data_IF_409098836344
#
_entry.id   IF_409098836344
#
_cell.length_a   1.000
_cell.length_b   1.000
_cell.length_c   1.000
_cell.angle_alpha   90.00
_cell.angle_beta   90.00
_cell.angle_gamma   90.00
#
_symmetry.space_group_name_H-M   'P 1'
#
loop_
_entity.id
_entity.type
_entity.pdbx_description
1 polymer ?
#
# COMPACT_ATOMS: atom_id res chain seq x y z
N UNK A 1 57.27 41.18 -5.67
CA UNK A 1 56.38 42.28 -7.50
C UNK A 1 54.54 41.42 -7.08
N UNK A 2 53.81 41.75 -6.80
CA UNK A 2 52.41 41.71 -7.01
C UNK A 2 52.20 40.29 -7.78
N UNK A 3 51.03 39.41 -6.61
CA UNK A 3 50.35 37.99 -7.11
C UNK A 3 49.01 38.76 -7.65
N UNK A 4 48.50 38.41 -8.46
CA UNK A 4 47.33 38.71 -8.95
C UNK A 4 46.38 38.04 -8.90
N UNK A 5 45.59 38.26 -7.88
CA UNK A 5 44.57 37.70 -7.41
C UNK A 5 43.00 38.14 -8.53
N UNK A 6 43.05 37.40 -9.62
CA UNK A 6 41.76 37.34 -10.21
C UNK A 6 40.17 37.48 -9.66
N UNK A 7 40.05 38.45 -8.71
CA UNK A 7 38.74 38.27 -8.10
C UNK A 7 37.70 37.93 -9.27
N UNK A 8 37.11 36.98 -9.13
CA UNK A 8 36.26 36.12 -10.02
C UNK A 8 34.76 36.82 -9.62
N UNK A 9 34.06 37.88 -9.53
CA UNK A 9 33.33 37.98 -9.43
C UNK A 9 31.99 37.67 -8.55
N UNK A 10 31.56 37.63 -7.69
CA UNK A 10 30.62 36.86 -7.24
C UNK A 10 28.98 37.14 -8.01
N UNK A 11 29.07 36.46 -9.62
CA UNK A 11 27.65 36.67 -10.30
C UNK A 11 26.76 35.22 -9.47
N UNK A 12 25.82 35.53 -8.63
CA UNK A 12 25.22 35.31 -8.21
C UNK A 12 24.37 34.53 -9.51
N UNK A 13 24.19 32.83 -9.20
CA UNK A 13 23.85 32.12 -10.17
C UNK A 13 22.01 32.57 -10.13
N UNK A 14 22.05 33.08 -11.82
CA UNK A 14 20.73 33.50 -11.73
C UNK A 14 19.47 32.42 -11.58
N UNK A 15 19.82 31.10 -11.74
CA UNK A 15 18.83 30.12 -11.47
C UNK A 15 19.20 29.49 -9.49
N UNK A 16 20.23 29.75 -9.32
CA UNK A 16 20.12 29.48 -8.18
C UNK A 16 19.24 30.74 -7.35
N UNK A 17 19.19 32.07 -7.84
CA UNK A 17 18.77 33.27 -7.10
C UNK A 17 16.79 32.51 -7.89
N UNK A 18 16.70 32.72 -8.98
CA UNK A 18 15.24 31.36 -8.82
C UNK A 18 14.88 30.26 -8.31
N UNK A 19 15.66 29.41 -7.91
CA UNK A 19 15.60 28.26 -7.06
C UNK A 19 14.81 29.36 -5.44
N UNK A 20 15.68 29.81 -5.12
CA UNK A 20 15.94 30.62 -3.73
C UNK A 20 14.44 31.26 -3.80
N UNK A 21 14.01 32.49 -4.55
CA UNK A 21 12.58 32.66 -5.26
C UNK A 21 11.85 31.94 -5.10
N UNK A 22 11.90 30.60 -5.57
CA UNK A 22 11.25 29.49 -6.20
C UNK A 22 10.76 29.41 -4.10
N UNK A 23 11.32 28.32 -3.94
CA UNK A 23 11.89 27.95 -2.61
C UNK A 23 11.48 29.03 -1.58
N UNK A 24 11.15 29.81 -1.24
CA UNK A 24 10.97 31.25 -0.46
C UNK A 24 9.14 31.22 -0.67
N UNK A 25 8.92 31.17 -1.98
CA UNK A 25 7.66 31.49 -2.11
C UNK A 25 7.17 30.03 -1.80
N UNK A 26 7.30 29.20 -1.63
CA UNK A 26 6.88 27.54 -1.10
C UNK A 26 6.81 27.75 0.15
N UNK A 27 7.36 28.58 1.12
CA UNK A 27 7.24 28.45 2.82
C UNK A 27 6.53 29.22 3.46
N UNK A 28 6.33 30.87 2.36
CA UNK A 28 5.29 31.53 2.94
C UNK A 28 4.12 30.53 2.19
N UNK A 29 2.88 29.85 3.38
CA UNK A 29 1.91 29.16 3.24
C UNK A 29 0.99 29.81 2.28
N UNK A 30 0.37 28.64 1.24
CA UNK A 30 -0.44 28.86 0.59
C UNK A 30 -2.00 29.55 0.67
N UNK A 31 -1.79 30.59 1.01
CA UNK A 31 -2.72 31.71 1.19
C UNK A 31 -3.55 31.64 -0.49
N UNK A 32 -3.95 31.00 -1.28
CA UNK A 32 -5.15 31.54 -1.79
C UNK A 32 -5.33 32.62 -1.79
N UNK A 33 -4.80 33.72 -2.11
CA UNK A 33 -4.81 35.31 -2.11
C UNK A 33 -6.22 35.30 -3.20
N UNK A 34 -7.14 35.49 -2.75
CA UNK A 34 -8.35 35.21 -4.11
C UNK A 34 -8.20 36.86 -4.23
N UNK A 35 -7.44 37.22 -5.18
CA UNK A 35 -7.05 38.21 -5.96
C UNK A 35 -8.55 38.52 -7.06
N UNK A 36 -9.12 39.43 -6.01
CA UNK A 36 -10.71 40.52 -6.47
C UNK A 36 -9.68 41.70 -7.14
N UNK A 37 -9.79 41.90 -8.66
CA UNK A 37 -8.81 42.52 -9.20
C UNK A 37 -9.70 44.00 -8.60
N UNK A 38 -8.97 45.11 -8.52
CA UNK A 38 -9.30 46.55 -8.48
C UNK A 38 -9.98 46.98 -9.41
N UNK A 39 -11.28 47.65 -9.41
CA UNK A 39 -12.21 48.01 -10.41
C UNK A 39 -11.88 49.03 -11.76
N UNK A 40 -11.06 48.44 -12.42
CA UNK A 40 -10.64 49.28 -13.75
C UNK A 40 -11.93 49.01 -14.76
N UNK A 41 -12.83 49.95 -15.18
CA UNK A 41 -13.58 49.83 -16.09
C UNK A 41 -13.79 48.40 -17.14
N UNK A 42 -14.76 47.94 -16.60
CA UNK A 42 -14.85 46.64 -17.47
C UNK A 42 -15.97 46.62 -18.67
N UNK A 43 -14.87 46.46 -20.07
CA UNK A 43 -15.68 46.60 -21.22
C UNK A 43 -17.26 45.99 -21.01
N UNK A 44 -18.27 46.73 -21.78
CA UNK A 44 -19.42 45.98 -21.50
C UNK A 44 -19.61 44.68 -21.93
N UNK A 45 -20.50 43.76 -20.47
CA UNK A 45 -20.51 42.28 -20.79
C UNK A 45 -21.22 42.34 -22.70
N UNK A 46 -20.59 41.43 -23.24
CA UNK A 46 -21.39 41.15 -24.48
C UNK A 46 -22.32 40.08 -23.73
N UNK A 47 -23.21 39.43 -24.72
CA UNK A 47 -24.39 38.95 -24.12
C UNK A 47 -23.36 37.22 -24.71
N UNK A 48 -22.81 36.64 -24.35
CA UNK A 48 -22.53 35.24 -24.89
C UNK A 48 -23.91 34.51 -24.11
N UNK A 49 -24.35 34.28 -24.96
CA UNK A 49 -25.73 32.93 -24.77
C UNK A 49 -24.97 31.64 -24.57
N UNK A 50 -24.63 31.74 -23.00
CA UNK A 50 -24.10 30.10 -22.74
C UNK A 50 -23.78 29.77 -21.38
N UNK A 51 -22.74 30.85 -21.01
CA UNK A 51 -22.48 30.75 -19.33
C UNK A 51 -23.09 30.57 -18.18
N UNK A 52 -24.50 30.84 -18.46
CA UNK A 52 -24.92 30.73 -16.84
C UNK A 52 -25.18 29.41 -16.53
N UNK A 53 -25.89 28.58 -17.95
CA UNK A 53 -25.89 27.22 -18.18
C UNK A 53 -24.65 26.51 -17.60
N UNK A 54 -23.52 26.51 -17.75
CA UNK A 54 -22.25 25.74 -17.13
C UNK A 54 -22.12 26.25 -16.17
N UNK A 55 -21.98 27.72 -15.66
CA UNK A 55 -21.67 27.83 -14.03
C UNK A 55 -22.77 27.03 -13.25
N UNK A 56 -24.14 27.56 -13.81
CA UNK A 56 -25.24 26.56 -13.08
C UNK A 56 -24.97 24.48 -12.55
N UNK A 57 -24.65 24.15 -13.76
CA UNK A 57 -24.00 22.48 -14.18
C UNK A 57 -22.78 22.71 -12.87
N UNK A 58 -21.91 23.77 -13.20
CA UNK A 58 -20.86 23.17 -11.76
C UNK A 58 -20.95 23.56 -10.75
N UNK A 59 -22.17 24.71 -9.87
CA UNK A 59 -22.70 24.68 -8.75
C UNK A 59 -23.62 23.93 -8.55
N UNK A 60 -24.11 22.89 -9.17
CA UNK A 60 -25.19 21.61 -9.12
C UNK A 60 -23.83 20.60 -8.81
N UNK A 61 -22.85 20.32 -9.97
CA UNK A 61 -22.27 18.76 -9.54
C UNK A 61 -21.23 19.58 -8.57
N UNK A 62 -20.60 20.77 -7.55
CA UNK A 62 -20.06 20.57 -6.63
C UNK A 62 -20.94 20.46 -5.18
N UNK A 63 -22.33 20.19 -5.39
CA UNK A 63 -23.57 20.09 -4.63
C UNK A 63 -23.84 18.64 -4.54
N UNK A 64 -23.23 17.84 -5.69
CA UNK A 64 -23.88 16.68 -5.62
C UNK A 64 -22.92 15.16 -5.05
N UNK A 65 -21.39 16.34 -5.10
CA UNK A 65 -20.00 15.40 -4.84
C UNK A 65 -19.94 14.97 -5.98
N UNK A 66 -19.95 15.63 -7.35
CA UNK A 66 -19.51 14.74 -9.04
C UNK A 66 -20.56 13.73 -9.56
N UNK A 67 -21.82 13.23 -8.83
CA UNK A 67 -22.56 12.50 -9.78
C UNK A 67 -23.77 13.24 -10.31
N UNK A 68 -23.64 13.40 -11.70
CA UNK A 68 -24.06 14.11 -12.56
C UNK A 68 -25.08 12.94 -12.97
N UNK A 69 -26.73 12.97 -13.62
CA UNK A 69 -27.30 12.45 -13.41
C UNK A 69 -27.07 12.40 -15.40
N UNK A 70 -26.38 11.19 -15.62
CA UNK A 70 -26.16 11.32 -17.30
C UNK A 70 -26.15 9.67 -17.37
N UNK A 71 -27.07 9.27 -17.81
CA UNK A 71 -27.41 7.99 -18.05
C UNK A 71 -26.60 7.19 -19.35
N UNK A 72 -25.36 7.10 -18.28
CA UNK A 72 -24.14 6.24 -19.35
C UNK A 72 -24.01 4.91 -17.65
N UNK A 73 -24.43 4.23 -18.21
CA UNK A 73 -24.47 2.76 -17.78
C UNK A 73 -22.80 2.81 -17.54
N UNK A 74 -22.56 2.95 -16.16
CA UNK A 74 -21.29 3.25 -15.58
C UNK A 74 -20.79 1.52 -15.61
N UNK A 75 -19.66 0.88 -16.76
CA UNK A 75 -19.13 -0.10 -16.51
C UNK A 75 -18.91 -0.31 -15.12
N UNK A 76 -19.69 -1.53 -14.65
CA UNK A 76 -19.28 -2.22 -13.18
C UNK A 76 -17.86 -2.00 -13.60
N UNK A 77 -17.07 -1.53 -12.43
CA UNK A 77 -15.32 -1.24 -11.78
C UNK A 77 -15.34 -2.47 -11.41
N UNK A 78 -15.69 -3.97 -11.89
CA UNK A 78 -15.10 -5.10 -11.77
C UNK A 78 -13.57 -4.73 -12.02
N UNK A 79 -13.04 -5.62 -11.03
CA UNK A 79 -11.29 -5.36 -11.03
C UNK A 79 -10.72 -5.49 -12.47
N UNK A 80 -9.02 -4.68 -12.28
CA UNK A 80 -8.66 -4.91 -13.09
C UNK A 80 -7.94 -6.74 -13.98
N UNK A 81 -9.38 -6.88 -13.90
CA UNK A 81 -9.58 -8.76 -14.59
C UNK A 81 -9.19 -8.44 -16.01
N UNK A 82 -9.43 -7.15 -16.47
CA UNK A 82 -9.42 -7.38 -18.54
C UNK A 82 -7.98 -6.62 -18.67
N UNK A 83 -7.05 -7.38 -19.20
CA UNK A 83 -5.49 -6.92 -20.15
C UNK A 83 -5.45 -5.23 -20.73
N UNK A 84 -7.14 -4.98 -20.80
CA UNK A 84 -7.42 -3.86 -21.37
C UNK A 84 -8.48 -2.71 -21.12
N UNK A 85 -7.96 -1.74 -20.71
CA UNK A 85 -8.97 -0.62 -19.71
C UNK A 85 -9.46 0.20 -20.53
N UNK A 86 -10.56 0.81 -21.14
CA UNK A 86 -11.04 1.44 -21.85
C UNK A 86 -11.33 2.73 -21.04
N UNK A 87 -10.72 3.73 -21.26
CA UNK A 87 -10.68 5.30 -20.03
C UNK A 87 -12.01 5.87 -20.91
N UNK A 88 -11.68 5.81 -22.44
CA UNK A 88 -12.82 6.85 -23.16
C UNK A 88 -13.04 6.09 -24.81
N UNK A 89 -14.21 6.43 -25.50
CA UNK A 89 -13.62 5.49 -26.90
C UNK A 89 -12.91 6.30 -27.61
N UNK A 90 -12.12 4.91 -27.73
CA UNK A 90 -10.88 5.26 -28.77
C UNK A 90 -9.47 5.30 -27.77
N UNK A 91 -9.86 5.36 -27.00
CA UNK A 91 -8.15 5.90 -25.54
C UNK A 91 -8.00 4.00 -24.92
N UNK A 92 -7.06 3.16 -25.49
CA UNK A 92 -7.14 1.91 -24.70
C UNK A 92 -5.69 1.78 -24.19
N UNK A 93 -5.16 1.45 -23.33
CA UNK A 93 -4.23 1.03 -22.59
C UNK A 93 -4.32 -0.13 -21.94
N UNK A 94 -3.10 -1.01 -22.32
CA UNK A 94 -3.11 -2.36 -22.29
C UNK A 94 -1.86 -1.84 -20.53
N UNK A 95 -2.49 -2.72 -19.40
CA UNK A 95 -1.77 -2.75 -18.42
C UNK A 95 -1.30 -4.25 -18.21
N UNK A 96 -0.20 -4.40 -18.14
CA UNK A 96 0.28 -5.71 -17.47
C UNK A 96 0.30 -6.28 -16.26
N UNK A 97 0.32 -7.49 -16.42
CA UNK A 97 0.03 -8.55 -15.38
C UNK A 97 0.62 -8.04 -14.57
N UNK A 98 2.23 -7.38 -14.29
CA UNK A 98 3.08 -6.95 -12.77
C UNK A 98 2.57 -5.73 -12.74
N UNK A 99 1.97 -4.77 -13.59
CA UNK A 99 1.24 -3.40 -13.40
C UNK A 99 0.28 -3.37 -12.50
N UNK A 100 -0.42 -4.69 -13.09
CA UNK A 100 -1.90 -5.06 -12.17
C UNK A 100 -1.37 -4.97 -10.64
N UNK A 101 -0.79 -6.17 -10.91
CA UNK A 101 -0.42 -6.72 -9.10
C UNK A 101 0.11 -5.19 -8.21
N UNK A 102 1.06 -5.32 -9.14
CA UNK A 102 2.12 -3.19 -8.01
C UNK A 102 0.21 -2.57 -7.45
N UNK A 103 -0.13 -2.28 -8.93
CA UNK A 103 -1.88 -1.85 -8.24
C UNK A 103 -2.48 -1.85 -7.79
N UNK A 104 -2.77 -3.36 -7.50
CA UNK A 104 -3.60 -3.74 -6.55
C UNK A 104 -2.85 -3.66 -4.96
N UNK A 105 -1.81 -3.82 -4.95
CA UNK A 105 -0.89 -3.92 -3.49
C UNK A 105 -0.61 -2.48 -3.13
N UNK A 106 -0.75 -1.42 -3.98
CA UNK A 106 -0.91 0.43 -4.11
C UNK A 106 -1.76 0.45 -3.07
N UNK A 107 -1.85 1.38 -1.94
CA UNK A 107 -3.24 2.36 -1.78
C UNK A 107 -3.29 3.35 -2.57
N UNK A 108 -4.24 2.76 -3.79
CA UNK A 108 -4.79 3.56 -4.94
C UNK A 108 -4.83 5.43 -4.98
N UNK A 109 -5.74 5.36 -3.37
CA UNK A 109 -5.91 6.67 -2.35
C UNK A 109 -5.07 7.51 -2.37
N UNK A 110 -3.88 7.23 -1.84
CA UNK A 110 -2.46 7.60 -1.95
C UNK A 110 -1.98 8.17 -3.05
N UNK A 111 -1.98 6.74 -3.84
CA UNK A 111 -0.70 6.95 -4.95
C UNK A 111 -1.74 8.12 -5.77
N UNK A 112 -3.00 8.20 -6.15
CA UNK A 112 -3.71 8.94 -6.86
C UNK A 112 -3.49 10.47 -6.52
N UNK A 113 -3.71 10.71 -4.87
CA UNK A 113 -3.22 12.20 -4.34
C UNK A 113 -2.04 12.50 -4.56
N UNK A 114 -1.08 11.49 -4.34
CA UNK A 114 -0.13 11.49 -4.83
C UNK A 114 0.67 12.00 -6.12
N UNK A 115 0.10 11.37 -7.14
CA UNK A 115 -0.04 11.81 -8.59
C UNK A 115 -0.58 12.97 -9.20
N UNK A 116 -1.62 13.76 -8.51
CA UNK A 116 -2.29 14.76 -8.78
C UNK A 116 -2.19 16.01 -7.91
N UNK A 117 -0.94 16.01 -6.76
CA UNK A 117 -0.26 17.01 -6.31
C UNK A 117 0.98 17.38 -7.35
N UNK A 118 1.80 16.09 -7.29
CA UNK A 118 2.69 15.87 -8.33
C UNK A 118 2.54 16.83 -9.91
N UNK A 119 1.77 16.68 -10.36
CA UNK A 119 1.07 17.08 -11.87
C UNK A 119 0.55 18.81 -11.48
N UNK A 120 0.07 19.08 -10.27
CA UNK A 120 -0.71 20.30 -9.78
C UNK A 120 0.77 21.16 -9.31
N UNK A 121 1.63 20.52 -8.81
CA UNK A 121 2.95 21.58 -8.51
C UNK A 121 3.76 21.72 -9.22
N UNK A 122 3.77 20.40 -10.74
CA UNK A 122 4.69 20.59 -12.19
C UNK A 122 3.90 21.55 -12.46
N UNK A 123 3.04 22.04 -12.79
CA UNK A 123 2.20 22.65 -13.85
C UNK A 123 2.11 24.67 -12.87
N UNK A 124 2.24 24.45 -12.13
CA UNK A 124 2.26 25.45 -11.18
C UNK A 124 3.80 26.36 -11.63
N UNK A 125 4.72 25.68 -10.80
CA UNK A 125 6.05 25.72 -10.92
C UNK A 125 6.70 26.25 -12.73
N UNK A 126 6.22 25.05 -13.89
CA UNK A 126 6.52 25.76 -14.59
C UNK A 126 5.90 27.55 -15.22
N UNK A 127 4.47 27.89 -15.32
CA UNK A 127 4.26 28.79 -15.11
C UNK A 127 5.02 29.88 -14.45
N UNK A 128 5.43 29.70 -13.40
CA UNK A 128 6.21 31.02 -12.81
C UNK A 128 7.42 30.67 -13.39
N UNK A 129 8.31 29.88 -13.92
CA UNK A 129 9.12 29.57 -14.58
C UNK A 129 9.23 30.12 -15.91
N UNK A 130 7.85 30.13 -16.66
CA UNK A 130 7.74 30.66 -18.03
C UNK A 130 7.50 32.32 -17.57
N UNK A 131 7.09 32.42 -16.17
CA UNK A 131 6.67 34.38 -16.62
C UNK A 131 8.15 34.76 -15.96
N UNK A 132 9.09 34.51 -15.06
CA UNK A 132 10.26 35.13 -14.62
C UNK A 132 11.17 34.62 -16.02
N UNK A 133 11.21 34.07 -16.16
CA UNK A 133 12.13 33.79 -17.83
C UNK A 133 12.17 34.93 -18.86
N UNK A 134 10.43 35.59 -18.67
CA UNK A 134 10.10 36.23 -19.67
C UNK A 134 10.35 37.72 -18.99
N UNK A 135 10.24 37.73 -17.80
CA UNK A 135 10.87 39.11 -17.35
C UNK A 135 12.28 39.46 -17.53
N UNK A 136 13.01 38.14 -17.32
CA UNK A 136 14.24 38.46 -17.68
C UNK A 136 15.01 39.02 -19.03
N UNK A 137 14.15 38.12 -19.48
CA UNK A 137 14.12 38.45 -20.92
C UNK A 137 13.51 39.69 -21.71
N UNK A 138 12.74 40.44 -20.75
CA UNK A 138 12.72 41.75 -21.12
C UNK A 138 13.46 42.88 -20.39
N UNK A 139 14.23 42.43 -19.57
CA UNK A 139 15.57 43.01 -18.51
C UNK A 139 16.50 43.35 -19.38
N UNK A 140 16.79 42.26 -20.71
CA UNK A 140 17.94 42.96 -21.58
C UNK A 140 18.79 41.61 -21.56
N UNK A 141 19.06 41.28 -20.40
CA UNK A 141 20.02 40.31 -19.93
C UNK A 141 20.39 38.46 -20.69
N UNK A 142 20.06 38.53 -21.92
CA UNK A 142 20.11 37.43 -22.57
C UNK A 142 20.91 36.42 -22.31
N UNK A 143 22.54 37.43 -22.64
CA UNK A 143 23.88 36.59 -22.04
C UNK A 143 23.51 35.83 -20.98
N UNK A 144 23.56 36.38 -19.56
CA UNK A 144 23.01 35.41 -18.70
C UNK A 144 22.25 34.23 -18.30
N UNK A 145 21.34 34.72 -19.08
CA UNK A 145 19.98 33.42 -19.83
C UNK A 145 20.65 32.62 -20.45
N UNK A 146 21.54 32.67 -21.38
CA UNK A 146 22.22 31.75 -22.18
C UNK A 146 23.07 30.90 -21.34
N UNK A 147 24.05 31.42 -20.48
CA UNK A 147 25.21 30.87 -19.82
C UNK A 147 24.74 29.96 -18.71
N UNK A 148 23.28 30.21 -17.96
CA UNK A 148 22.34 29.18 -16.91
C UNK A 148 21.59 28.42 -17.99
N UNK A 149 21.03 28.63 -19.05
CA UNK A 149 20.88 27.74 -19.79
C UNK A 149 21.30 26.32 -20.32
N UNK A 150 22.87 26.93 -20.78
CA UNK A 150 23.76 25.88 -20.89
C UNK A 150 24.33 25.04 -19.33
N UNK A 151 24.34 25.85 -18.50
CA UNK A 151 24.63 25.22 -16.74
C UNK A 151 23.56 23.85 -16.61
N UNK A 152 22.12 24.58 -16.79
CA UNK A 152 21.25 23.23 -16.23
C UNK A 152 20.83 22.55 -17.23
N UNK A 153 21.76 22.39 -18.94
CA UNK A 153 21.62 21.42 -19.53
C UNK A 153 22.93 20.71 -19.14
N UNK A 154 23.21 21.12 -18.64
CA UNK A 154 24.81 20.07 -18.06
C UNK A 154 24.48 19.21 -16.61
N UNK A 155 23.61 20.28 -16.02
CA UNK A 155 23.07 19.43 -14.75
C UNK A 155 22.17 18.44 -15.22
N UNK A 156 21.23 18.71 -16.00
CA UNK A 156 20.32 17.91 -16.57
C UNK A 156 21.17 16.77 -17.06
N UNK A 157 22.17 16.16 -17.52
CA UNK A 157 22.86 15.56 -17.91
C UNK A 157 23.31 14.48 -17.25
N UNK A 158 24.15 15.34 -15.85
CA UNK A 158 24.34 14.61 -14.84
C UNK A 158 23.75 13.88 -13.88
N UNK A 159 22.33 14.39 -13.70
CA UNK A 159 21.40 14.15 -12.88
C UNK A 159 20.82 12.63 -14.08
N UNK A 160 20.59 12.80 -15.00
CA UNK A 160 20.40 11.60 -15.93
C UNK A 160 21.14 10.08 -15.60
N UNK A 161 22.91 10.36 -15.83
CA UNK A 161 23.69 9.29 -15.91
C UNK A 161 23.74 8.38 -14.45
N UNK A 162 23.30 10.02 -13.18
CA UNK A 162 23.41 9.33 -11.45
C UNK A 162 21.67 8.09 -11.54
N UNK A 163 20.85 9.04 -12.09
CA UNK A 163 19.83 8.09 -12.44
C UNK A 163 19.83 7.07 -12.91
N UNK A 164 20.28 6.57 -13.97
CA UNK A 164 20.80 5.40 -14.39
C UNK A 164 21.57 4.49 -13.88
N UNK A 165 22.41 4.94 -12.93
CA UNK A 165 23.21 4.10 -12.35
C UNK A 165 22.86 3.65 -11.19
N UNK A 166 21.92 4.41 -10.72
CA UNK A 166 21.09 3.93 -9.19
C UNK A 166 19.86 2.82 -9.90
N UNK A 167 19.42 3.15 -10.91
CA UNK A 167 18.49 2.37 -11.84
C UNK A 167 18.83 1.20 -11.73
N UNK A 168 20.35 0.75 -11.86
CA UNK A 168 20.80 -0.18 -12.70
C UNK A 168 21.31 -1.17 -11.11
N UNK A 169 21.95 -0.25 -10.36
CA UNK A 169 21.93 -0.89 -8.87
C UNK A 169 20.44 -1.31 -8.27
N UNK A 170 19.43 -0.31 -8.07
CA UNK A 170 18.07 -1.24 -7.71
C UNK A 170 17.65 -2.73 -8.27
N UNK A 171 18.18 -2.63 -9.68
CA UNK A 171 17.78 -3.92 -10.54
C UNK A 171 18.90 -4.87 -10.09
N UNK A 172 19.50 -4.66 -9.77
CA UNK A 172 20.61 -5.57 -9.37
C UNK A 172 19.98 -6.40 -7.54
N UNK A 173 20.06 -5.20 -6.83
CA UNK A 173 19.08 -5.45 -5.95
C UNK A 173 17.64 -6.93 -5.99
N UNK A 174 16.91 -6.01 -6.37
CA UNK A 174 15.67 -6.65 -6.80
C UNK A 174 15.94 -8.07 -7.43
N UNK A 175 16.94 -8.39 -8.24
CA UNK A 175 17.60 -9.71 -8.28
C UNK A 175 17.80 -10.58 -7.44
N UNK A 176 18.70 -9.88 -6.57
CA UNK A 176 19.40 -10.75 -5.13
C UNK A 176 18.10 -11.39 -4.17
N UNK A 177 17.38 -10.25 -3.93
CA UNK A 177 16.33 -10.00 -2.76
C UNK A 177 15.38 -11.20 -3.56
N UNK A 178 15.18 -11.64 -4.90
CA UNK A 178 14.21 -12.52 -5.66
C UNK A 178 14.70 -13.47 -5.65
N UNK A 179 16.23 -13.83 -5.24
CA UNK A 179 17.27 -14.85 -5.58
C UNK A 179 16.99 -15.57 -3.84
N UNK A 180 17.12 -14.85 -3.08
CA UNK A 180 16.76 -15.37 -2.04
C UNK A 180 15.76 -15.47 -1.34
N UNK A 181 14.50 -14.86 -1.42
CA UNK A 181 12.71 -15.01 -1.53
C UNK A 181 12.81 -16.45 -2.15
N UNK A 182 12.94 -17.30 -3.10
CA UNK A 182 13.02 -18.27 -3.66
C UNK A 182 13.58 -18.77 -2.67
N UNK A 183 15.02 -19.03 -2.43
CA UNK A 183 15.68 -19.85 -1.01
C UNK A 183 14.65 -20.22 0.10
N UNK A 184 14.51 -18.83 0.32
CA UNK A 184 13.56 -19.15 1.84
C UNK A 184 12.39 -19.79 1.78
N UNK A 185 11.51 -19.38 0.40
CA UNK A 185 10.50 -20.31 0.10
C UNK A 185 11.19 -22.13 -0.06
N UNK A 186 11.57 -22.69 -0.43
CA UNK A 186 11.99 -23.44 -0.64
C UNK A 186 12.17 -23.94 0.72
N UNK A 187 13.24 -23.82 1.80
CA UNK A 187 13.21 -24.09 3.24
C UNK A 187 11.70 -23.81 3.84
N UNK A 188 10.71 -23.27 3.05
CA UNK A 188 9.95 -23.08 4.18
C UNK A 188 9.17 -24.23 3.46
N UNK A 189 8.74 -24.56 2.41
CA UNK A 189 8.37 -25.83 1.84
C UNK A 189 8.34 -26.95 2.68
N UNK A 190 10.09 -27.47 2.84
CA UNK A 190 10.23 -28.35 3.35
C UNK A 190 10.15 -28.81 5.16
N UNK A 191 10.24 -27.30 5.58
CA UNK A 191 9.41 -27.69 6.86
C UNK A 191 8.36 -27.74 7.09
N UNK A 192 7.37 -27.22 6.53
CA UNK A 192 6.08 -27.77 6.10
C UNK A 192 5.82 -29.48 5.96
N UNK A 193 6.69 -29.82 5.11
CA UNK A 193 6.73 -31.57 5.32
C UNK A 193 7.03 -32.10 6.29
N UNK A 194 7.77 -31.32 7.24
CA UNK A 194 8.59 -32.18 8.15
C UNK A 194 7.83 -31.81 9.30
N UNK A 195 6.80 -31.19 9.63
CA UNK A 195 6.02 -30.49 10.74
C UNK A 195 4.74 -31.56 10.08
N UNK A 196 4.50 -31.69 8.72
CA UNK A 196 3.27 -32.25 8.39
C UNK A 196 3.40 -33.76 8.89
N UNK A 197 4.75 -34.62 8.38
CA UNK A 197 4.96 -35.95 8.72
C UNK A 197 5.13 -36.17 10.11
N UNK A 198 6.20 -35.21 11.02
CA UNK A 198 5.40 -35.25 12.71
C UNK A 198 4.25 -34.93 13.24
N UNK A 199 3.36 -34.43 12.76
CA UNK A 199 2.12 -34.27 13.25
C UNK A 199 1.11 -35.68 13.08
N UNK A 200 1.42 -36.58 11.66
CA UNK A 200 0.77 -37.85 11.56
C UNK A 200 1.41 -38.40 12.43
N UNK A 201 2.78 -38.68 12.77
CA UNK A 201 3.26 -39.15 13.72
C UNK A 201 2.54 -39.34 14.95
N UNK A 202 2.83 -38.01 15.64
CA UNK A 202 2.20 -37.45 16.67
C UNK A 202 0.86 -37.91 17.03
N UNK A 203 -0.36 -38.24 15.68
CA UNK A 203 -1.32 -38.81 16.17
C UNK A 203 -1.50 -40.35 15.72
N UNK A 204 -0.82 -40.81 15.27
CA UNK A 204 -1.25 -42.40 15.41
C UNK A 204 -0.20 -42.96 16.73
N UNK A 205 0.62 -42.36 17.45
CA UNK A 205 1.00 -42.61 18.60
C UNK A 205 0.15 -42.61 19.52
N UNK A 206 -0.79 -41.14 19.64
CA UNK A 206 -1.88 -40.94 20.70
C UNK A 206 -3.11 -42.31 20.21
N UNK A 207 -3.22 -42.31 19.30
CA UNK A 207 -4.43 -43.37 18.78
C UNK A 207 -3.92 -44.81 19.71
N UNK A 208 -2.26 -45.15 19.05
CA UNK A 208 -1.93 -46.53 20.02
C UNK A 208 -1.67 -46.62 20.94
N UNK A 209 -1.71 -45.37 21.99
CA UNK A 209 -1.55 -45.16 23.25
C UNK A 209 -3.16 -44.71 23.69
N UNK A 210 -4.31 -44.77 22.82
CA UNK A 210 -5.95 -44.21 23.49
C UNK A 210 -6.20 -46.17 23.07
N UNK A 211 -5.70 -46.82 22.33
CA UNK A 211 -6.04 -48.13 22.21
C UNK A 211 -5.49 -49.08 23.13
N UNK A 212 -3.96 -48.94 23.49
CA UNK A 212 -3.64 -49.49 25.03
C UNK A 212 -4.57 -49.27 26.37
N UNK A 213 -4.71 -47.82 26.51
CA UNK A 213 -5.36 -47.47 27.57
C UNK A 213 -6.88 -47.61 27.67
N UNK A 214 -7.28 -48.09 26.74
CA UNK A 214 -8.54 -48.94 26.88
C UNK A 214 -8.51 -50.30 26.73
N UNK A 215 -7.61 -50.48 26.36
CA UNK A 215 -7.45 -52.26 26.74
C UNK A 215 -7.24 -52.38 28.39
N UNK A 216 -6.11 -51.82 29.24
CA UNK A 216 -6.07 -51.84 30.31
C UNK A 216 -7.21 -51.12 31.16
N UNK A 217 -8.05 -50.20 30.88
CA UNK A 217 -8.97 -49.95 31.73
C UNK A 217 -10.13 -51.29 31.74
N UNK A 218 -10.47 -52.00 30.53
CA UNK A 218 -10.96 -53.07 29.72
C UNK A 218 -10.62 -54.35 31.05
N UNK A 219 -9.07 -54.86 31.00
CA UNK A 219 -8.68 -55.83 31.70
C UNK A 219 -8.87 -55.33 33.28
N UNK A 220 -8.48 -54.24 33.58
CA UNK A 220 -9.01 -53.89 35.45
C UNK A 220 -10.27 -54.17 35.60
N UNK A 221 -11.25 -53.27 34.68
CA UNK A 221 -12.71 -53.79 35.28
C UNK A 221 -13.31 -55.28 35.57
N UNK A 222 -12.68 -56.11 34.27
CA UNK A 222 -13.02 -57.40 34.56
C UNK A 222 -12.39 -57.79 35.89
N UNK A 223 -11.10 -57.20 35.73
CA UNK A 223 -10.49 -57.77 37.45
C UNK A 223 -11.22 -57.94 38.75
N UNK A 224 -11.44 -56.64 38.55
CA UNK A 224 -12.81 -56.00 39.66
C UNK A 224 -13.75 -56.49 39.90
N UNK A 225 -14.84 -56.88 38.54
CA UNK A 225 -15.92 -58.20 38.78
C UNK A 225 -15.94 -59.09 39.15
N UNK A 226 -14.57 -59.96 38.61
CA UNK A 226 -14.11 -61.04 39.19
C UNK A 226 -14.03 -61.18 40.62
N UNK A 227 -12.89 -60.29 40.78
CA UNK A 227 -12.52 -60.04 42.49
C UNK A 227 -13.83 -60.15 43.38
N UNK A 228 -14.61 -58.83 43.07
CA UNK A 228 -16.44 -59.20 43.87
C UNK A 228 -17.35 -59.92 43.53
N UNK A 229 -17.30 -60.84 42.58
CA UNK A 229 -17.77 -62.35 42.33
C UNK A 229 -17.09 -63.21 43.90
N UNK A 230 -16.20 -63.46 43.54
CA UNK A 230 -15.19 -64.29 44.80
C UNK A 230 -15.56 -63.62 45.97
N UNK A 231 -15.58 -62.83 46.56
CA UNK A 231 -15.67 -62.17 47.58
C UNK A 231 -17.28 -62.31 47.70
N UNK A 232 -18.05 -62.57 47.07
CA UNK A 232 -19.93 -62.88 47.13
C UNK A 232 -19.80 -64.47 47.45
N UNK A 233 -19.03 -64.86 46.79
CA UNK A 233 -19.01 -66.63 46.83
C UNK A 233 -18.49 -66.69 48.29
N UNK A 234 -17.36 -66.30 48.87
CA UNK A 234 -16.95 -65.97 50.43
C UNK A 234 -17.73 -65.85 51.28
N UNK A 235 -18.67 -64.65 51.26
CA UNK A 235 -19.37 -64.24 51.89
C UNK A 235 -21.19 -65.41 52.02
N UNK A 236 -21.35 -65.87 50.80
CA UNK A 236 -22.14 -66.85 51.16
C UNK A 236 -21.95 -68.19 51.67
N UNK A 237 -20.48 -68.43 51.56
CA UNK A 237 -20.15 -69.64 52.34
C UNK A 237 -19.52 -69.82 53.64
N UNK A 238 -19.24 -68.14 54.07
CA UNK A 238 -18.98 -67.81 55.67
C UNK A 238 -20.19 -67.52 56.52
N UNK A 239 -21.32 -66.81 56.04
CA UNK A 239 -22.24 -66.13 56.45
C UNK A 239 -23.26 -67.35 55.95
N UNK A 240 -23.45 -68.69 55.74
CA UNK A 240 -24.66 -69.93 54.30
C UNK A 240 -25.58 -69.90 56.33
N UNK A 241 -25.42 -69.28 57.25
CA UNK A 241 -25.93 -69.88 58.46
C UNK A 241 -26.67 -68.73 59.45
N UNK A 242 -26.64 -67.91 59.05
CA UNK A 242 -27.10 -66.17 59.66
C UNK A 242 -28.34 -66.03 58.86
N UNK A 243 -29.50 -66.25 59.54
CA UNK A 243 -30.82 -66.53 58.76
C UNK A 243 -31.19 -64.85 59.06
N UNK A 244 -31.83 -64.17 57.79
CA UNK A 244 -32.29 -62.73 57.92
C UNK A 244 -33.31 -62.01 58.71
N UNK A 245 -33.52 -63.22 59.69
CA UNK A 245 -34.36 -63.31 61.12
C UNK A 245 -33.51 -62.40 62.10
N UNK A 246 -32.24 -62.83 61.96
CA UNK A 246 -31.20 -61.79 62.81
C UNK A 246 -30.52 -60.77 62.63
N UNK A 247 -31.24 -59.44 61.70
CA UNK A 247 -30.55 -58.77 61.33
C UNK A 247 -31.51 -57.77 61.51
N UNK A 248 -32.53 -57.96 62.14
CA UNK A 248 -33.59 -56.97 62.60
C UNK A 248 -33.55 -56.33 63.96
N UNK A 249 -32.35 -56.80 64.60
CA UNK A 249 -32.19 -56.20 65.79
C UNK A 249 -31.24 -55.20 66.09
N UNK A 250 -30.78 -54.53 64.92
CA UNK A 250 -29.97 -53.04 64.76
C UNK A 250 -30.69 -51.91 64.65
N UNK A 251 -32.19 -51.99 64.16
CA UNK A 251 -32.53 -50.79 63.31
C UNK A 251 -33.51 -50.54 64.77
N UNK A 252 -33.37 -50.31 65.74
CA UNK A 252 -33.98 -49.42 66.63
C UNK A 252 -33.56 -48.39 67.08
#
# INVERSE_FOLDING_TARGET
>A
MAHNAKKVGGEVDLFAKIRDKMANAAKVGLVVDTYRPSISKRPAPSKIKGIGKDQKRLRALAKTGGVGSSGSSNPDRGGFQKTKVQMRKGVEFKVSDTEVVVVQAADLGLTMRAMIEYLARGVVLSRRVATTLREELAAGDKKKLSEGIASLKGQWHRDQLAWADEKKKLEAKVKRLKGSVVGVEKKLKAKQVELDEMNTAKDAAAKEAASEIYDLQQAVYNEHVNGFQKALRQAEFLYREVSVTNCLVFLE
#
